data_IF_037937026375
#
_entry.id   IF_037937026375
#
_cell.length_a   1.000
_cell.length_b   1.000
_cell.length_c   1.000
_cell.angle_alpha   90.00
_cell.angle_beta   90.00
_cell.angle_gamma   90.00
#
_symmetry.space_group_name_H-M   'P 1'
#
loop_
_entity.id
_entity.type
_entity.pdbx_description
1 polymer ?
#
# COMPACT_ATOMS: atom_id res chain seq x y z
N UNK A 1 24.03 -31.46 12.24
CA UNK A 1 24.48 -29.93 11.40
C UNK A 1 23.90 -29.42 10.54
N UNK A 2 22.75 -28.87 10.27
CA UNK A 2 21.89 -28.99 8.83
C UNK A 2 22.61 -27.99 8.52
N UNK A 3 23.72 -27.27 7.23
CA UNK A 3 23.87 -26.03 7.29
C UNK A 3 23.68 -26.86 4.78
N UNK A 4 22.04 -26.69 4.93
CA UNK A 4 21.92 -27.27 3.52
C UNK A 4 20.34 -26.73 3.23
N UNK A 5 19.72 -25.82 3.84
CA UNK A 5 18.49 -25.31 3.50
C UNK A 5 18.06 -24.25 3.70
N UNK A 6 18.77 -22.82 3.84
CA UNK A 6 18.91 -21.66 4.03
C UNK A 6 20.07 -20.18 2.95
N UNK A 7 19.87 -20.93 1.79
CA UNK A 7 20.25 -20.33 0.66
C UNK A 7 19.61 -19.65 -0.28
N UNK A 8 18.21 -20.58 0.01
CA UNK A 8 17.37 -20.17 -1.01
C UNK A 8 15.87 -19.02 -0.64
N UNK A 9 16.25 -18.63 0.39
CA UNK A 9 15.21 -17.40 0.76
C UNK A 9 16.39 -16.68 0.75
N UNK A 10 16.47 -16.03 -0.51
CA UNK A 10 17.09 -15.04 -0.73
C UNK A 10 16.83 -13.91 -0.72
N UNK A 11 16.53 -13.31 0.72
CA UNK A 11 15.80 -11.91 1.28
C UNK A 11 16.39 -10.61 0.54
N UNK A 12 15.48 -10.03 -0.44
CA UNK A 12 15.76 -9.28 -1.18
C UNK A 12 15.94 -8.01 -0.23
N UNK A 13 17.13 -7.61 -0.31
CA UNK A 13 17.14 -6.33 0.86
C UNK A 13 15.72 -5.21 0.37
N UNK A 14 15.47 -4.69 1.79
CA UNK A 14 14.73 -3.38 1.57
C UNK A 14 15.09 -2.27 0.50
N UNK A 15 16.41 -2.17 0.22
CA UNK A 15 17.10 -1.22 -0.95
C UNK A 15 16.69 -1.85 -1.82
N UNK A 16 16.59 -3.21 -2.37
CA UNK A 16 16.41 -3.93 -3.87
C UNK A 16 15.10 -4.14 -3.94
N UNK A 17 13.99 -3.51 -3.11
CA UNK A 17 12.41 -3.39 -3.53
C UNK A 17 12.51 -1.82 -3.48
N UNK A 18 12.80 -1.19 -2.77
CA UNK A 18 13.08 0.24 -3.17
C UNK A 18 13.08 0.72 -4.36
N UNK A 19 14.50 -0.25 -5.14
CA UNK A 19 15.19 0.29 -6.34
C UNK A 19 14.06 -0.35 -7.34
N UNK A 20 13.66 -0.96 -7.40
CA UNK A 20 12.44 -1.65 -7.72
C UNK A 20 10.86 -1.10 -7.92
N UNK A 21 10.50 -0.28 -6.68
CA UNK A 21 9.26 0.80 -6.51
C UNK A 21 9.55 1.56 -7.62
N UNK A 22 11.11 2.27 -7.01
CA UNK A 22 11.50 3.27 -8.80
C UNK A 22 11.81 3.01 -9.86
N UNK A 23 12.36 1.76 -10.31
CA UNK A 23 12.12 1.58 -11.54
C UNK A 23 10.42 0.97 -11.82
N UNK A 24 9.71 0.66 -11.32
CA UNK A 24 8.31 0.81 -11.61
C UNK A 24 7.83 1.65 -11.65
N UNK A 25 7.99 3.19 -11.00
CA UNK A 25 7.52 4.41 -11.81
C UNK A 25 8.28 4.93 -13.25
N UNK A 26 9.80 4.48 -13.59
CA UNK A 26 10.22 5.11 -14.51
C UNK A 26 9.48 4.27 -15.62
N UNK A 27 8.82 2.90 -15.43
CA UNK A 27 8.37 2.31 -16.29
C UNK A 27 6.85 2.72 -16.80
N UNK A 28 5.90 3.41 -15.46
CA UNK A 28 5.13 4.23 -16.02
C UNK A 28 5.17 5.52 -16.70
N UNK A 29 6.09 6.60 -16.46
CA UNK A 29 6.50 7.39 -17.00
C UNK A 29 6.17 7.27 -18.24
N UNK A 30 7.53 6.28 -18.95
CA UNK A 30 7.61 5.64 -20.05
C UNK A 30 6.58 5.61 -20.99
N UNK A 31 5.40 4.92 -20.30
CA UNK A 31 4.07 4.15 -20.78
C UNK A 31 3.94 2.84 -20.35
N UNK A 32 5.00 2.60 -20.38
CA UNK A 32 5.14 0.55 -20.06
C UNK A 32 3.91 0.41 -18.80
N UNK A 33 3.40 0.60 -19.04
CA UNK A 33 2.73 0.63 -17.64
C UNK A 33 2.51 -1.32 -17.29
N UNK A 34 2.40 -2.35 -18.20
CA UNK A 34 2.78 -3.79 -17.96
C UNK A 34 4.09 -3.73 -17.21
N UNK A 35 4.87 -3.61 -17.89
CA UNK A 35 5.95 -3.47 -16.75
C UNK A 35 6.12 -2.74 -15.33
N UNK A 36 5.75 -1.95 -15.40
CA UNK A 36 5.61 -1.61 -14.15
C UNK A 36 4.77 -2.53 -13.17
N UNK A 37 3.68 -2.66 -13.91
CA UNK A 37 2.79 -3.73 -12.73
C UNK A 37 3.49 -4.79 -12.43
N UNK A 38 4.15 -5.50 -13.01
CA UNK A 38 4.80 -6.60 -13.25
C UNK A 38 6.00 -6.32 -11.73
N UNK A 39 7.01 -4.89 -11.58
CA UNK A 39 7.93 -4.57 -10.81
C UNK A 39 7.00 -4.25 -9.42
N UNK A 40 5.65 -3.91 -9.51
CA UNK A 40 4.92 -3.73 -7.94
C UNK A 40 4.62 -5.46 -7.96
N UNK A 41 4.20 -6.05 -8.72
CA UNK A 41 3.47 -7.61 -8.11
C UNK A 41 4.90 -8.57 -7.24
N UNK A 42 6.19 -8.18 -8.05
CA UNK A 42 7.72 -8.39 -7.39
C UNK A 42 7.65 -8.02 -6.16
N UNK A 43 7.47 -6.40 -6.07
CA UNK A 43 8.03 -5.69 -4.69
C UNK A 43 6.78 -6.81 -3.68
N UNK A 44 5.60 -6.68 -4.10
CA UNK A 44 4.41 -7.19 -3.23
C UNK A 44 4.49 -8.63 -2.96
N UNK A 45 5.40 -9.71 -3.43
CA UNK A 45 5.48 -10.77 -3.17
C UNK A 45 6.62 -10.74 -2.05
N UNK A 46 7.30 -9.46 -2.38
CA UNK A 46 8.50 -9.90 -1.54
C UNK A 46 8.28 -8.89 -0.12
N UNK A 47 7.33 -8.49 0.18
CA UNK A 47 6.87 -7.62 1.57
C UNK A 47 6.80 -6.30 1.37
N UNK A 48 6.86 -5.93 0.21
CA UNK A 48 7.25 -4.68 0.14
C UNK A 48 6.04 -3.60 0.19
N UNK A 49 5.49 -3.08 1.36
CA UNK A 49 4.46 -1.77 1.49
C UNK A 49 3.67 -1.05 0.43
N UNK A 50 4.90 -0.39 0.18
CA UNK A 50 4.22 0.97 -1.04
C UNK A 50 4.05 -0.05 -2.46
N UNK A 51 4.53 -0.97 -2.84
CA UNK A 51 4.31 -1.91 -3.59
C UNK A 51 2.90 -2.41 -3.41
N UNK A 52 2.75 -3.26 -2.41
CA UNK A 52 1.47 -3.76 -2.22
C UNK A 52 0.60 -2.87 -2.23
N UNK A 53 0.47 -1.41 -1.52
CA UNK A 53 -0.24 -0.45 -1.71
C UNK A 53 -0.52 -0.06 -3.25
N UNK A 54 0.37 -0.22 -3.92
CA UNK A 54 0.50 -0.04 -5.39
C UNK A 54 -0.33 -0.53 -6.27
N UNK A 55 0.24 -1.85 -6.13
CA UNK A 55 -0.85 -3.40 -6.63
C UNK A 55 -2.21 -3.42 -6.18
N UNK A 56 -2.32 -2.26 -5.04
CA UNK A 56 -3.67 -3.11 -4.22
C UNK A 56 -4.41 -1.95 -5.43
N UNK A 57 -4.45 -0.78 -4.99
CA UNK A 57 -4.83 0.26 -5.76
C UNK A 57 -5.36 0.55 -7.53
N UNK A 58 -4.18 -0.72 -8.38
CA UNK A 58 -4.41 -1.12 -9.18
C UNK A 58 -5.78 -1.91 -9.38
N UNK A 59 -5.61 -3.01 -8.25
CA UNK A 59 -6.47 -3.99 -8.37
C UNK A 59 -8.32 -2.97 -7.96
N UNK A 60 -7.89 -2.04 -7.21
CA UNK A 60 -9.17 -1.92 -6.57
C UNK A 60 -9.30 0.02 -8.26
N UNK A 61 -8.74 -0.09 -8.86
CA UNK A 61 -8.92 0.88 -10.19
C UNK A 61 -10.59 0.73 -10.73
N UNK A 62 -11.44 1.70 -10.14
CA UNK A 62 -12.50 1.84 -11.43
C UNK A 62 -12.98 1.81 -12.54
N UNK A 63 -13.69 1.28 -13.26
CA UNK A 63 -15.07 0.78 -12.84
C UNK A 63 -14.64 -0.46 -12.79
N UNK A 64 -13.81 -1.11 -13.32
CA UNK A 64 -13.60 -2.77 -13.28
C UNK A 64 -13.59 -3.31 -12.32
N UNK A 65 -12.62 -2.75 -11.10
CA UNK A 65 -12.66 -3.46 -9.63
C UNK A 65 -12.02 -4.96 -9.94
N UNK A 66 -11.09 -5.81 -10.17
CA UNK A 66 -10.76 -6.58 -10.98
C UNK A 66 -10.74 -7.98 -9.69
N UNK A 67 -10.11 -7.42 -8.81
CA UNK A 67 -9.94 -8.10 -7.67
C UNK A 67 -9.87 -7.49 -6.28
N UNK A 68 -11.17 -6.80 -5.90
CA UNK A 68 -11.08 -5.83 -4.63
C UNK A 68 -10.68 -6.68 -3.20
N UNK A 69 -10.88 -8.23 -3.19
CA UNK A 69 -10.82 -8.63 -2.07
C UNK A 69 -9.23 -8.63 -1.77
N UNK A 70 -8.61 -8.96 -2.68
CA UNK A 70 -7.29 -8.92 -2.64
C UNK A 70 -6.58 -7.68 -2.50
N UNK A 71 -7.30 -6.70 -3.13
CA UNK A 71 -6.64 -5.29 -3.09
C UNK A 71 -6.65 -4.77 -1.18
N UNK A 72 -7.88 -5.29 -0.76
CA UNK A 72 -8.26 -5.34 0.64
C UNK A 72 -6.96 -5.76 1.67
N UNK A 73 -6.84 -7.33 1.31
CA UNK A 73 -6.01 -7.58 1.81
C UNK A 73 -4.21 -7.34 1.33
N UNK A 74 -3.79 -6.78 0.25
CA UNK A 74 -2.97 -5.72 0.24
C UNK A 74 -2.69 -4.55 0.55
N UNK A 75 -4.01 -3.53 1.30
CA UNK A 75 -4.28 -2.83 1.87
C UNK A 75 -3.97 -2.81 2.86
N UNK A 76 -4.57 -4.20 3.83
CA UNK A 76 -4.13 -3.98 5.16
C UNK A 76 -2.69 -4.63 5.46
N UNK A 77 -2.00 -5.61 4.74
CA UNK A 77 -0.55 -5.98 4.77
C UNK A 77 0.32 -4.70 5.03
N UNK A 78 -0.29 -3.77 4.07
CA UNK A 78 0.89 -2.66 3.87
C UNK A 78 0.50 -1.34 4.84
N UNK A 79 -0.79 -1.30 5.10
CA UNK A 79 -0.91 -0.54 6.44
C UNK A 79 -0.42 -1.24 8.07
N UNK A 80 -0.77 -2.69 8.17
CA UNK A 80 0.20 -3.58 9.00
C UNK A 80 1.81 -3.48 9.02
N UNK A 81 2.24 -3.34 8.27
CA UNK A 81 3.57 -3.26 8.28
C UNK A 81 4.30 -1.35 8.35
N UNK A 82 3.50 -0.61 9.23
CA UNK A 82 3.35 0.87 8.86
C UNK A 82 3.36 2.03 7.79
N UNK A 83 2.66 1.33 6.59
CA UNK A 83 2.17 2.58 5.61
C UNK A 83 0.79 3.03 6.02
N UNK A 84 0.60 4.11 6.65
CA UNK A 84 -0.91 4.47 7.14
C UNK A 84 -1.64 4.68 5.65
N UNK A 85 -1.15 5.33 4.83
CA UNK A 85 -1.97 5.56 3.22
C UNK A 85 -2.34 4.56 3.20
N UNK A 86 -1.89 3.10 3.26
CA UNK A 86 -2.74 2.34 2.47
C UNK A 86 -4.12 1.92 2.87
N UNK A 87 -3.87 2.33 4.46
CA UNK A 87 -5.63 2.60 5.32
C UNK A 87 -6.63 3.78 4.78
N UNK A 88 -5.75 4.96 4.21
CA UNK A 88 -6.66 5.71 3.41
C UNK A 88 -7.44 5.63 2.37
N UNK A 89 -6.62 4.57 0.99
CA UNK A 89 -6.43 4.04 -0.27
C UNK A 89 -7.45 2.84 -0.03
N UNK A 90 -7.60 2.28 1.05
CA UNK A 90 -8.52 0.86 1.59
C UNK A 90 -10.04 2.05 1.97
N UNK A 91 -10.08 2.84 2.28
CA UNK A 91 -11.42 3.41 3.11
C UNK A 91 -11.81 4.11 1.95
N UNK A 92 -11.17 4.87 0.83
CA UNK A 92 -11.26 5.06 -0.28
C UNK A 92 -12.00 4.63 -1.27
N UNK A 93 -11.42 3.38 -1.54
CA UNK A 93 -12.17 2.30 -2.38
C UNK A 93 -13.75 1.65 -1.61
N UNK A 94 -13.79 1.19 -0.51
CA UNK A 94 -14.73 0.97 0.39
C UNK A 94 -15.72 2.05 0.19
N UNK A 95 -15.83 3.29 0.06
CA UNK A 95 -16.42 4.40 -0.58
C UNK A 95 -16.71 4.49 -1.83
N UNK A 96 -16.10 4.22 -3.31
CA UNK A 96 -16.35 3.78 -4.33
C UNK A 96 -17.67 2.08 -4.82
N UNK A 97 -17.15 1.70 -3.46
CA UNK A 97 -18.08 0.57 -3.52
C UNK A 97 -19.41 0.26 -2.80
N UNK A 98 -19.69 1.93 -2.35
CA UNK A 98 -20.99 2.23 -1.25
C UNK A 98 -21.04 1.64 -0.10
N UNK A 99 -19.81 1.35 0.31
CA UNK A 99 -19.40 0.67 2.13
C UNK A 99 -19.20 1.79 2.64
N UNK A 100 -20.04 2.99 2.93
CA UNK A 100 -19.74 4.26 3.55
C UNK A 100 -19.29 4.13 4.90
N UNK A 101 -19.77 2.97 5.71
CA UNK A 101 -19.67 2.58 7.17
C UNK A 101 -17.89 2.24 7.14
N UNK A 102 -17.34 1.13 6.15
CA UNK A 102 -16.21 0.79 5.72
C UNK A 102 -15.29 1.95 6.05
N UNK A 103 -16.05 2.65 5.01
CA UNK A 103 -14.46 4.05 4.82
C UNK A 103 -14.54 4.54 5.72
N UNK A 104 -15.23 5.06 6.64
CA UNK A 104 -15.28 5.44 7.41
C UNK A 104 -14.68 5.37 8.92
N UNK A 105 -14.96 3.98 9.25
CA UNK A 105 -13.80 3.02 10.20
C UNK A 105 -12.32 2.79 10.03
N UNK A 106 -12.18 2.97 8.24
CA UNK A 106 -10.46 2.65 8.15
C UNK A 106 -10.10 4.23 7.47
N UNK A 107 -11.07 4.86 7.47
CA UNK A 107 -10.23 6.59 7.79
C UNK A 107 -10.02 6.90 8.33
N UNK A 108 -10.78 6.73 10.03
CA UNK A 108 -10.55 6.51 11.49
C UNK A 108 -8.88 6.43 11.88
N UNK A 109 -8.89 4.79 11.47
CA UNK A 109 -7.37 4.27 11.67
C UNK A 109 -6.37 4.30 10.53
N UNK A 110 -6.83 5.13 9.49
CA UNK A 110 -5.63 6.30 8.88
C UNK A 110 -5.28 7.21 9.39
N UNK A 111 -5.94 7.60 10.09
CA UNK A 111 -5.74 9.17 10.62
C UNK A 111 -5.11 8.87 12.18
N UNK A 112 -5.73 7.74 12.73
CA UNK A 112 -4.75 7.37 14.08
C UNK A 112 -3.39 6.97 14.18
N UNK A 113 -3.47 6.21 13.01
CA UNK A 113 -1.86 5.84 12.65
C UNK A 113 -1.02 6.41 11.78
N UNK A 114 -1.69 7.35 11.36
CA UNK A 114 -0.69 8.67 10.04
C UNK A 114 -0.49 9.78 11.31
N UNK A 115 -1.46 9.99 12.18
CA UNK A 115 -1.08 10.70 13.22
C UNK A 115 0.16 10.46 13.93
N UNK A 116 1.03 10.33 13.42
CA UNK A 116 2.64 10.41 14.02
C UNK A 116 2.47 12.09 15.07
N UNK A 117 3.40 12.14 16.12
CA UNK A 117 2.97 13.25 16.69
C UNK A 117 3.71 14.60 16.60
N UNK A 118 3.90 14.76 15.45
CA UNK A 118 3.77 15.97 14.67
C UNK A 118 2.69 16.45 14.17
N UNK A 119 1.21 16.09 14.54
CA UNK A 119 0.14 16.69 13.89
C UNK A 119 -0.52 17.17 14.86
N UNK A 120 -0.34 17.37 15.84
CA UNK A 120 -0.82 18.22 17.40
C UNK A 120 -0.37 18.55 18.30
N UNK A 121 0.15 20.04 17.24
CA UNK A 121 0.59 21.18 17.93
C UNK A 121 0.24 22.78 17.17
N UNK A 122 -0.88 22.61 16.16
CA UNK A 122 -1.22 23.25 15.29
C UNK A 122 -2.78 23.40 15.16
N UNK A 123 -3.54 23.21 15.67
CA UNK A 123 -4.79 23.40 15.56
C UNK A 123 -5.26 24.69 16.73
N UNK A 124 -4.69 25.88 16.42
CA UNK A 124 -5.15 26.65 17.64
C UNK A 124 -6.65 26.61 17.72
N UNK A 125 -7.03 26.63 19.11
CA UNK A 125 -8.15 27.15 19.44
C UNK A 125 -8.47 28.28 19.66
N UNK A 126 -9.44 28.59 18.15
CA UNK A 126 -10.68 29.62 18.38
C UNK A 126 -11.65 29.13 16.89
N UNK A 127 -12.98 29.18 17.19
CA UNK A 127 -13.43 30.50 18.12
C UNK A 127 -15.03 29.64 18.57
N UNK A 128 -15.33 30.18 19.75
CA UNK A 128 -16.63 31.09 19.55
C UNK A 128 -16.39 32.00 21.51
#
# INVERSE_FOLDING_TARGET
MSEGDDRFSQEIDGATLEKLYALAWKHEDAGDRDAAVLLFKIGAHFGEPMSMCVLADILSEPPRFPDIKTAEELYKKAGMAGYATAFHNLAVMYGHVGKSELSQRYMKIATDRGAGPWEDDNDEGAPD
#
